data_IF_248604525700
#
_entry.id   IF_248604525700
#
_cell.length_a   1.000
_cell.length_b   1.000
_cell.length_c   1.000
_cell.angle_alpha   90.00
_cell.angle_beta   90.00
_cell.angle_gamma   90.00
#
_symmetry.space_group_name_H-M   'P 1'
#
loop_
_entity.id
_entity.type
_entity.pdbx_description
1 polymer ?
#
# COMPACT_ATOMS: atom_id res chain seq x y z
N UNK A 1 38.47 4.33 -27.45
CA UNK A 1 39.16 3.29 -28.44
C UNK A 1 40.00 2.11 -27.46
N UNK A 2 40.54 1.18 -27.30
CA UNK A 2 41.24 0.16 -26.46
C UNK A 2 42.83 0.01 -26.98
N UNK A 3 43.16 0.63 -27.91
CA UNK A 3 45.10 1.00 -28.07
C UNK A 3 45.38 2.23 -27.95
N UNK A 4 46.23 3.00 -27.60
CA UNK A 4 46.83 4.40 -27.50
C UNK A 4 47.27 4.71 -29.11
N UNK A 5 47.68 3.68 -29.59
CA UNK A 5 47.91 4.12 -31.27
C UNK A 5 46.59 4.28 -31.86
N UNK A 6 45.66 3.81 -31.94
CA UNK A 6 44.48 3.71 -32.15
C UNK A 6 43.50 4.78 -32.16
N UNK A 7 43.92 5.96 -31.37
CA UNK A 7 43.39 6.91 -30.52
C UNK A 7 44.32 8.21 -31.39
N UNK A 8 45.50 7.98 -31.74
CA UNK A 8 46.14 9.00 -31.91
C UNK A 8 45.98 8.78 -33.61
N UNK A 9 45.73 7.77 -34.35
CA UNK A 9 45.10 7.81 -35.80
C UNK A 9 43.62 8.44 -35.71
N UNK A 10 42.84 8.24 -34.77
CA UNK A 10 41.58 8.48 -35.17
C UNK A 10 41.62 10.16 -34.26
N UNK A 11 42.49 10.49 -33.25
CA UNK A 11 42.47 12.51 -33.41
C UNK A 11 43.01 12.73 -35.00
N UNK A 12 43.59 12.30 -35.37
CA UNK A 12 44.13 12.35 -36.97
C UNK A 12 43.18 12.66 -37.68
N UNK A 13 42.61 11.87 -37.76
CA UNK A 13 40.93 11.60 -39.08
C UNK A 13 40.08 12.29 -38.51
N UNK A 14 40.09 12.58 -37.25
CA UNK A 14 38.87 13.80 -36.47
C UNK A 14 39.06 14.92 -36.15
N UNK A 15 40.68 15.68 -36.88
CA UNK A 15 41.27 17.17 -36.41
C UNK A 15 40.00 17.91 -36.40
N UNK A 16 39.45 18.07 -37.98
CA UNK A 16 38.61 18.85 -38.55
C UNK A 16 37.41 18.66 -37.97
N UNK A 17 36.41 17.83 -37.34
CA UNK A 17 35.04 17.54 -36.78
C UNK A 17 34.87 17.53 -35.46
N UNK A 18 33.61 17.88 -34.48
CA UNK A 18 33.30 17.93 -33.79
C UNK A 18 33.73 16.91 -32.57
N UNK A 19 34.24 15.69 -32.91
CA UNK A 19 33.96 14.17 -32.59
C UNK A 19 35.24 14.13 -31.34
N UNK A 20 35.07 14.06 -30.30
CA UNK A 20 35.84 14.05 -29.74
C UNK A 20 36.49 12.37 -29.42
N UNK A 21 37.69 12.22 -29.37
CA UNK A 21 38.02 10.67 -29.32
C UNK A 21 38.35 10.87 -27.48
N UNK A 22 38.43 9.72 -27.24
CA UNK A 22 38.77 9.14 -25.72
C UNK A 22 39.29 7.91 -25.40
N UNK A 23 40.41 7.71 -24.79
CA UNK A 23 40.59 6.14 -24.47
C UNK A 23 40.54 5.93 -22.97
N UNK A 24 39.53 6.71 -22.48
CA UNK A 24 39.05 6.05 -20.93
C UNK A 24 37.77 5.90 -20.78
N UNK A 25 36.80 7.36 -21.62
CA UNK A 25 35.73 6.87 -21.26
C UNK A 25 34.86 8.26 -21.59
N UNK A 26 33.54 8.04 -21.78
CA UNK A 26 32.70 9.78 -21.80
C UNK A 26 31.37 9.08 -21.06
N UNK A 27 30.95 9.56 -20.42
CA UNK A 27 29.22 10.01 -20.14
C UNK A 27 28.45 10.01 -21.67
N UNK A 28 27.13 9.03 -21.67
CA UNK A 28 26.64 9.20 -22.90
C UNK A 28 25.10 8.67 -22.27
N UNK A 29 23.80 9.46 -22.52
CA UNK A 29 22.70 9.40 -22.05
C UNK A 29 22.74 9.70 -20.63
N UNK A 30 23.12 9.84 -19.80
CA UNK A 30 23.54 9.70 -18.51
C UNK A 30 23.80 8.29 -17.61
N UNK A 31 24.17 7.74 -18.32
CA UNK A 31 25.44 6.88 -17.87
C UNK A 31 26.86 7.00 -18.68
N UNK A 32 27.47 6.07 -18.20
CA UNK A 32 28.95 6.15 -18.95
C UNK A 32 29.33 4.55 -19.87
N UNK A 33 30.10 4.75 -20.49
CA UNK A 33 30.54 4.12 -21.21
C UNK A 33 32.19 4.11 -21.48
N UNK A 34 33.16 3.45 -20.81
CA UNK A 34 34.70 3.33 -20.88
C UNK A 34 35.14 1.93 -20.06
N UNK A 35 36.34 2.77 -20.09
CA UNK A 35 37.22 1.98 -18.94
C UNK A 35 36.31 1.24 -17.41
N UNK A 36 36.87 0.45 -16.66
CA UNK A 36 36.24 0.17 -15.46
C UNK A 36 36.99 1.44 -14.76
N UNK A 37 37.84 1.99 -14.49
CA UNK A 37 38.37 2.86 -13.47
C UNK A 37 37.38 4.35 -13.81
N UNK A 38 37.34 4.48 -15.09
CA UNK A 38 36.48 5.74 -15.28
C UNK A 38 34.51 5.46 -14.81
N UNK A 39 34.47 4.18 -15.18
CA UNK A 39 33.05 3.97 -14.52
C UNK A 39 33.06 4.34 -13.13
N UNK A 40 33.85 3.41 -12.44
CA UNK A 40 34.13 3.96 -11.03
C UNK A 40 34.32 4.82 -10.76
N UNK A 41 35.18 5.68 -11.04
CA UNK A 41 35.00 7.09 -10.42
C UNK A 41 33.87 7.87 -10.44
N UNK A 42 33.16 7.77 -11.61
CA UNK A 42 31.99 8.19 -11.95
C UNK A 42 31.03 7.92 -11.20
N UNK A 43 30.51 6.58 -10.79
CA UNK A 43 29.71 5.85 -9.91
C UNK A 43 30.16 6.74 -8.26
N UNK A 44 31.07 6.47 -8.03
CA UNK A 44 31.83 7.45 -6.61
C UNK A 44 30.85 8.12 -6.51
N UNK A 45 31.22 8.80 -7.39
CA UNK A 45 30.66 10.79 -7.28
C UNK A 45 29.23 10.91 -7.16
N UNK A 46 29.05 9.91 -7.84
CA UNK A 46 26.90 9.61 -7.96
C UNK A 46 26.31 9.54 -6.51
N UNK A 47 27.17 8.11 -5.99
CA UNK A 47 26.58 7.93 -4.84
C UNK A 47 27.15 8.81 -3.69
N UNK A 48 27.91 9.26 -3.70
CA UNK A 48 28.19 10.77 -2.89
C UNK A 48 27.18 11.79 -2.87
N UNK A 49 26.48 11.89 -4.42
CA UNK A 49 25.53 12.74 -4.12
C UNK A 49 24.87 12.40 -3.36
N UNK A 50 24.35 11.20 -3.85
CA UNK A 50 22.69 10.32 -3.62
C UNK A 50 23.09 10.25 -2.30
N UNK A 51 24.19 9.45 -1.63
CA UNK A 51 23.84 9.39 -0.04
C UNK A 51 24.21 11.04 1.04
N UNK A 52 24.40 11.76 0.07
CA UNK A 52 24.19 13.60 0.80
C UNK A 52 22.16 13.78 0.75
N UNK A 53 21.86 13.34 -0.41
CA UNK A 53 20.61 13.53 -0.50
C UNK A 53 19.85 12.60 0.61
N UNK A 54 20.48 11.31 0.60
CA UNK A 54 19.44 10.45 1.32
C UNK A 54 19.18 11.06 3.03
N UNK A 55 20.92 11.58 3.27
CA UNK A 55 21.19 12.12 4.62
C UNK A 55 19.72 13.28 5.08
N UNK A 56 19.68 14.25 4.10
CA UNK A 56 19.18 15.30 3.72
C UNK A 56 17.31 14.59 4.10
N UNK A 57 17.07 13.67 3.46
CA UNK A 57 15.74 13.14 3.80
C UNK A 57 15.50 12.63 5.15
N UNK A 58 16.77 11.96 5.51
CA UNK A 58 16.75 11.60 7.10
C UNK A 58 16.89 12.48 8.01
N UNK A 59 17.25 13.64 8.01
CA UNK A 59 17.34 14.56 8.71
C UNK A 59 15.45 14.92 8.94
N UNK A 60 14.71 14.93 7.69
CA UNK A 60 13.80 15.56 7.49
C UNK A 60 12.40 14.54 7.84
N UNK A 61 13.01 13.28 7.82
CA UNK A 61 12.42 12.18 8.70
C UNK A 61 12.14 12.21 9.81
N UNK A 62 12.76 12.76 10.82
CA UNK A 62 12.79 12.89 12.22
C UNK A 62 11.42 14.09 12.48
N UNK A 63 11.36 14.64 11.12
CA UNK A 63 10.15 15.83 11.85
C UNK A 63 8.91 14.87 10.90
N UNK A 64 8.73 14.76 9.96
CA UNK A 64 8.14 14.38 8.66
C UNK A 64 8.13 13.25 7.87
N UNK A 65 8.00 12.15 8.92
CA UNK A 65 8.70 10.72 8.38
C UNK A 65 7.50 10.38 7.02
N UNK A 66 6.82 10.65 6.96
CA UNK A 66 6.02 10.23 5.79
C UNK A 66 6.09 10.94 4.63
N UNK A 67 6.56 11.88 5.12
CA UNK A 67 6.79 12.86 3.21
C UNK A 67 8.43 12.45 3.13
N UNK A 68 9.20 11.93 3.85
CA UNK A 68 10.45 11.79 3.52
C UNK A 68 9.98 10.07 2.97
N UNK A 69 9.73 9.31 3.62
CA UNK A 69 9.26 7.98 3.11
C UNK A 69 8.53 8.32 1.73
N UNK A 70 7.84 9.15 1.15
CA UNK A 70 7.12 9.39 -0.04
C UNK A 70 7.94 9.96 -0.97
N UNK A 71 8.87 11.14 -0.85
CA UNK A 71 9.95 11.81 -1.30
C UNK A 71 11.12 10.72 -1.90
N UNK A 72 11.49 9.50 -1.31
CA UNK A 72 12.11 8.67 -1.08
C UNK A 72 11.59 7.55 -2.08
N UNK A 73 10.56 6.96 -2.20
CA UNK A 73 9.49 6.43 -2.52
C UNK A 73 9.37 6.43 -4.49
N UNK A 74 8.59 8.08 -4.06
CA UNK A 74 8.33 8.19 -5.84
C UNK A 74 9.55 9.02 -6.84
N UNK A 75 10.29 9.15 -5.66
CA UNK A 75 11.44 10.17 -6.40
C UNK A 75 12.89 9.24 -6.23
N UNK A 76 13.52 9.32 -5.20
CA UNK A 76 15.05 9.32 -5.02
C UNK A 76 15.37 8.04 -5.67
N UNK A 77 14.61 6.64 -5.32
CA UNK A 77 14.94 5.23 -5.50
C UNK A 77 15.07 5.17 -6.89
N UNK A 78 14.13 5.74 -7.82
CA UNK A 78 13.87 5.14 -9.26
C UNK A 78 15.30 6.01 -10.02
N UNK A 79 15.95 6.81 -9.43
CA UNK A 79 17.50 7.37 -10.20
C UNK A 79 18.55 6.07 -9.61
N UNK A 80 18.48 5.52 -8.97
CA UNK A 80 19.69 3.65 -8.00
C UNK A 80 18.86 3.11 -9.47
N UNK A 81 18.07 2.62 -9.65
CA UNK A 81 17.37 1.76 -10.88
C UNK A 81 18.02 1.89 -12.23
N UNK A 82 18.17 3.52 -12.66
CA UNK A 82 18.27 3.88 -13.88
C UNK A 82 20.07 3.31 -13.71
N UNK A 83 20.89 3.68 -13.15
CA UNK A 83 22.23 3.09 -12.88
C UNK A 83 22.54 1.15 -13.08
N UNK A 84 21.91 1.10 -12.15
CA UNK A 84 21.89 -0.84 -12.06
C UNK A 84 21.75 -0.82 -12.96
N UNK A 85 20.86 -0.56 -13.98
CA UNK A 85 20.04 -1.16 -15.51
C UNK A 85 21.19 -1.41 -16.52
N UNK A 86 22.10 0.09 -16.40
CA UNK A 86 22.85 0.57 -17.53
C UNK A 86 24.17 0.33 -17.31
N UNK A 87 24.68 0.08 -16.11
CA UNK A 87 25.97 -0.02 -15.78
C UNK A 87 26.07 -1.79 -14.82
N UNK A 88 27.30 -2.30 -15.63
CA UNK A 88 27.36 -3.67 -14.85
C UNK A 88 28.74 -3.45 -13.76
N UNK A 89 28.65 -4.39 -12.31
CA UNK A 89 29.29 -4.50 -11.68
C UNK A 89 29.61 -3.35 -10.18
N UNK A 90 28.61 -2.88 -9.89
CA UNK A 90 28.78 -1.22 -9.29
C UNK A 90 27.65 -1.73 -8.03
N UNK A 91 28.05 -3.14 -7.58
CA UNK A 91 26.93 -3.37 -6.52
C UNK A 91 27.83 -2.94 -5.50
N UNK A 92 29.36 -2.97 -5.08
CA UNK A 92 30.01 -3.23 -3.85
C UNK A 92 29.78 -1.24 -4.02
N UNK A 93 30.00 -0.47 -5.03
CA UNK A 93 30.26 1.01 -5.16
C UNK A 93 28.32 1.68 -4.34
N UNK A 94 27.54 0.78 -4.37
CA UNK A 94 26.21 1.04 -3.98
C UNK A 94 25.98 1.04 -2.31
N UNK A 95 27.21 0.12 -1.45
CA UNK A 95 27.15 -0.25 -0.51
C UNK A 95 26.79 0.92 0.81
N UNK A 96 27.54 2.19 0.74
CA UNK A 96 27.21 3.38 1.44
C UNK A 96 26.06 3.99 1.35
N UNK A 97 24.77 3.37 -0.20
CA UNK A 97 24.00 3.90 0.07
C UNK A 97 23.02 3.08 1.11
N UNK A 98 23.45 1.61 1.24
CA UNK A 98 22.66 1.27 2.31
C UNK A 98 23.13 1.19 3.20
N UNK A 99 24.04 2.02 3.89
CA UNK A 99 24.60 1.88 4.91
C UNK A 99 23.73 3.38 5.82
N UNK A 100 23.81 4.23 4.57
CA UNK A 100 22.92 5.65 5.14
C UNK A 100 21.56 5.12 5.38
N UNK A 101 20.86 4.44 4.26
CA UNK A 101 19.59 3.71 4.15
C UNK A 101 19.07 2.82 5.70
N UNK A 102 19.98 1.91 6.09
CA UNK A 102 19.89 1.09 7.72
C UNK A 102 20.17 1.90 8.90
N UNK A 103 21.05 3.07 9.17
CA UNK A 103 21.84 3.83 10.25
C UNK A 103 21.15 5.12 10.33
N UNK A 104 20.57 5.52 9.05
CA UNK A 104 20.16 7.12 9.61
C UNK A 104 18.55 7.06 8.93
N UNK A 105 17.83 6.67 7.60
CA UNK A 105 16.61 7.12 7.20
C UNK A 105 15.69 6.11 7.81
N UNK A 106 15.94 4.69 7.73
CA UNK A 106 14.65 3.80 8.11
C UNK A 106 14.54 3.85 9.49
N UNK A 107 15.61 3.85 10.76
CA UNK A 107 15.58 5.00 12.08
C UNK A 107 14.60 5.56 12.53
N UNK A 108 14.94 6.65 11.45
CA UNK A 108 14.56 7.83 11.28
C UNK A 108 12.91 7.76 11.31
N UNK A 109 12.52 6.69 10.14
CA UNK A 109 11.23 6.59 9.79
C UNK A 109 9.88 5.72 10.75
N UNK A 110 11.08 5.34 11.71
CA UNK A 110 9.94 4.10 12.97
C UNK A 110 10.27 4.85 13.99
N UNK A 111 11.48 5.66 14.22
CA UNK A 111 11.82 6.01 15.65
C UNK A 111 12.38 5.38 16.45
N UNK A 112 13.01 4.11 15.88
CA UNK A 112 13.84 3.59 16.43
C UNK A 112 14.86 2.62 14.99
N UNK A 113 15.66 1.64 15.73
CA UNK A 113 16.22 0.62 15.01
C UNK A 113 15.79 -0.58 14.73
N UNK A 114 15.48 -1.01 13.95
CA UNK A 114 15.33 -2.39 13.36
C UNK A 114 16.31 -3.06 13.34
N UNK A 115 16.37 -4.62 13.73
CA UNK A 115 16.61 -5.92 13.39
C UNK A 115 16.74 -6.77 11.75
N UNK A 116 17.82 -6.92 11.46
CA UNK A 116 18.43 -7.75 10.12
C UNK A 116 17.07 -8.43 9.28
N UNK A 117 16.41 -8.82 10.45
CA UNK A 117 15.17 -9.59 9.73
C UNK A 117 14.42 -8.76 9.77
N UNK A 118 13.73 -7.72 10.45
CA UNK A 118 12.72 -6.73 9.72
C UNK A 118 13.27 -5.68 9.00
N UNK A 119 14.53 -6.14 8.18
CA UNK A 119 15.33 -5.41 6.83
C UNK A 119 15.15 -5.61 6.08
N UNK A 120 15.27 -6.94 6.37
CA UNK A 120 14.48 -7.90 4.78
C UNK A 120 13.18 -7.57 4.34
N UNK A 121 12.07 -8.10 5.66
CA UNK A 121 10.91 -7.77 5.47
C UNK A 121 10.88 -6.19 4.50
N UNK A 122 11.13 -5.55 5.19
CA UNK A 122 11.27 -3.83 4.87
C UNK A 122 11.53 -3.45 3.21
N UNK A 123 12.34 -4.59 2.63
CA UNK A 123 12.55 -4.61 1.71
C UNK A 123 12.11 -4.93 0.16
N UNK A 124 11.07 -5.84 0.43
CA UNK A 124 10.10 -6.31 -0.07
C UNK A 124 9.04 -5.16 -0.43
N UNK A 125 8.16 -5.36 -1.64
CA UNK A 125 7.48 -4.80 -2.38
C UNK A 125 6.28 -4.39 -1.50
N UNK A 126 5.81 -3.32 -1.58
CA UNK A 126 4.31 -2.79 -0.67
C UNK A 126 3.62 -3.73 -0.84
N UNK A 127 3.44 -4.44 -1.73
CA UNK A 127 2.32 -5.37 -2.49
C UNK A 127 2.71 -6.80 -2.08
N UNK A 128 3.90 -7.13 -1.45
CA UNK A 128 3.96 -8.02 -0.68
C UNK A 128 4.22 -7.95 0.79
N UNK A 129 3.63 -6.84 1.69
CA UNK A 129 3.61 -6.37 2.70
C UNK A 129 5.43 -5.66 2.97
N UNK A 130 5.69 -5.47 2.40
CA UNK A 130 6.76 -4.63 2.11
C UNK A 130 6.92 -2.89 2.68
N UNK A 131 7.55 -2.19 2.55
CA UNK A 131 7.57 -0.93 2.36
C UNK A 131 8.50 -0.18 1.16
N UNK A 132 8.70 -1.48 0.52
CA UNK A 132 9.60 -1.24 -1.23
C UNK A 132 10.93 -0.32 -0.76
N UNK A 133 11.77 -0.55 0.37
CA UNK A 133 12.81 0.00 0.92
C UNK A 133 13.88 -1.00 0.26
N UNK A 134 14.49 -1.17 -0.69
CA UNK A 134 15.10 -2.20 -1.86
C UNK A 134 16.64 -2.57 -0.94
N UNK A 135 17.38 -2.92 -0.92
CA UNK A 135 18.54 -3.28 -0.86
C UNK A 135 19.49 -3.24 -2.26
N UNK A 136 20.28 -1.75 -2.28
CA UNK A 136 20.65 -1.61 -3.83
C UNK A 136 21.57 -2.02 -4.13
N UNK A 137 23.07 -2.46 -3.59
CA UNK A 137 23.61 -3.45 -3.72
C UNK A 137 23.69 -4.94 -3.84
N UNK A 138 22.46 -5.13 -2.93
CA UNK A 138 21.99 -6.64 -3.50
C UNK A 138 21.22 -6.72 -4.68
N UNK A 139 20.48 -5.48 -5.11
CA UNK A 139 19.23 -5.68 -6.44
C UNK A 139 20.37 -5.52 -7.44
N UNK A 140 21.78 -5.20 -7.77
CA UNK A 140 22.12 -4.54 -8.89
C UNK A 140 22.54 -5.23 -9.82
N UNK A 141 23.60 -6.53 -9.65
CA UNK A 141 23.76 -7.44 -10.84
C UNK A 141 22.14 -7.90 -11.23
N UNK A 142 21.12 -8.35 -10.74
CA UNK A 142 19.72 -8.30 -11.04
C UNK A 142 19.40 -7.78 -11.70
N UNK A 143 19.13 -6.00 -11.35
CA UNK A 143 18.71 -5.27 -12.36
C UNK A 143 19.53 -5.44 -13.54
N UNK A 144 20.45 -5.23 -13.62
CA UNK A 144 21.85 -5.52 -14.82
C UNK A 144 21.15 -6.66 -15.44
N UNK A 145 20.93 -7.80 -15.20
CA UNK A 145 20.70 -9.16 -16.14
C UNK A 145 19.72 -9.27 -17.01
N UNK A 146 18.61 -8.69 -16.07
CA UNK A 146 17.45 -8.31 -16.38
C UNK A 146 17.13 -7.48 -17.93
N UNK A 147 17.98 -6.24 -17.61
CA UNK A 147 17.94 -5.54 -18.31
C UNK A 147 18.74 -5.87 -19.65
N UNK A 148 20.02 -6.58 -19.73
CA UNK A 148 20.13 -7.16 -20.81
C UNK A 148 20.01 -7.90 -21.28
N UNK A 149 19.16 -8.83 -21.04
CA UNK A 149 18.03 -10.18 -21.42
C UNK A 149 16.43 -9.60 -22.13
N UNK A 150 16.28 -8.21 -21.52
CA UNK A 150 15.25 -7.29 -22.34
C UNK A 150 15.83 -7.16 -23.98
N UNK A 151 17.25 -6.02 -23.33
CA UNK A 151 17.61 -5.49 -25.14
C UNK A 151 18.61 -6.53 -25.61
N UNK A 152 18.55 -7.61 -25.48
CA UNK A 152 19.92 -8.94 -26.41
C UNK A 152 19.33 -9.10 -27.97
N UNK A 153 17.88 -8.53 -28.43
CA UNK A 153 17.57 -8.79 -29.67
C UNK A 153 18.20 -7.78 -30.43
N UNK A 154 17.65 -6.36 -29.89
CA UNK A 154 18.63 -5.32 -30.00
C UNK A 154 20.37 -5.30 -30.21
N UNK A 155 20.75 -5.69 -28.91
CA UNK A 155 22.47 -5.74 -29.33
C UNK A 155 22.80 -6.34 -30.42
N UNK A 156 22.71 -7.84 -30.49
CA UNK A 156 22.60 -8.20 -31.76
C UNK A 156 22.89 -7.87 -32.62
N UNK A 157 21.64 -7.35 -33.20
CA UNK A 157 21.40 -6.65 -34.73
C UNK A 157 22.66 -5.59 -34.85
N UNK A 158 22.90 -4.39 -33.28
CA UNK A 158 23.72 -3.48 -33.45
C UNK A 158 25.23 -4.32 -33.22
N UNK A 159 25.34 -5.55 -33.22
CA UNK A 159 26.62 -6.39 -33.41
C UNK A 159 27.08 -6.92 -34.76
N UNK A 160 25.81 -7.35 -35.54
CA UNK A 160 25.98 -7.91 -36.83
C UNK A 160 25.56 -6.97 -37.53
N UNK A 161 25.60 -5.41 -37.72
CA UNK A 161 25.01 -4.19 -38.01
C UNK A 161 24.24 -4.82 -39.03
N UNK A 162 23.07 -5.95 -39.08
CA UNK A 162 21.63 -5.83 -39.46
C UNK A 162 21.15 -4.51 -40.12
N UNK A 163 20.32 -4.21 -40.62
CA UNK A 163 19.87 -3.02 -40.91
C UNK A 163 18.10 -3.53 -40.84
N UNK A 164 18.14 -4.67 -40.47
CA UNK A 164 16.72 -5.34 -40.25
C UNK A 164 16.55 -5.19 -38.49
N UNK A 165 15.62 -4.27 -38.37
CA UNK A 165 14.74 -3.94 -37.24
C UNK A 165 14.72 -5.48 -36.54
N UNK A 166 14.25 -6.13 -34.87
CA UNK A 166 13.91 -7.46 -34.62
C UNK A 166 12.79 -7.43 -34.67
N UNK A 167 12.02 -8.28 -34.94
CA UNK A 167 10.87 -8.38 -35.29
C UNK A 167 9.82 -7.98 -33.87
N UNK A 168 8.61 -7.29 -33.77
CA UNK A 168 7.35 -7.36 -32.56
C UNK A 168 7.69 -8.48 -32.00
N UNK A 169 7.73 -9.98 -32.39
CA UNK A 169 7.87 -10.57 -31.42
C UNK A 169 8.73 -10.84 -30.80
N UNK A 170 9.94 -10.87 -31.22
CA UNK A 170 11.19 -11.24 -30.52
C UNK A 170 11.24 -10.09 -29.38
N UNK A 171 10.83 -9.04 -30.01
CA UNK A 171 10.92 -7.80 -28.39
C UNK A 171 9.89 -8.44 -27.39
N UNK A 172 8.81 -8.84 -28.05
CA UNK A 172 7.79 -9.15 -26.78
C UNK A 172 8.05 -10.43 -26.13
N UNK A 173 9.18 -11.21 -26.84
CA UNK A 173 9.21 -12.65 -25.82
C UNK A 173 10.55 -12.18 -25.13
N UNK A 174 11.73 -11.17 -25.61
CA UNK A 174 12.64 -10.88 -24.58
C UNK A 174 11.90 -10.02 -23.29
N UNK A 175 10.89 -9.25 -23.40
CA UNK A 175 10.29 -8.39 -22.62
C UNK A 175 9.49 -9.32 -21.74
N UNK A 176 8.77 -10.89 -22.01
CA UNK A 176 8.47 -11.22 -21.54
C UNK A 176 9.41 -11.92 -20.35
N UNK A 177 10.19 -12.76 -21.19
CA UNK A 177 11.44 -13.05 -20.46
C UNK A 177 11.91 -12.90 -19.30
N UNK A 178 12.37 -11.07 -19.33
CA UNK A 178 12.74 -10.56 -18.55
C UNK A 178 11.49 -10.11 -17.47
N UNK A 179 10.22 -9.81 -17.70
CA UNK A 179 9.62 -10.05 -16.53
C UNK A 179 9.37 -11.07 -15.83
N UNK A 180 9.66 -12.66 -16.43
CA UNK A 180 9.31 -13.47 -15.27
C UNK A 180 10.80 -13.80 -14.40
N UNK A 181 12.23 -13.47 -15.36
CA UNK A 181 13.34 -13.21 -14.49
C UNK A 181 12.85 -12.44 -12.80
N UNK A 182 12.00 -11.17 -13.28
CA UNK A 182 11.37 -10.29 -12.29
C UNK A 182 10.97 -10.93 -11.10
N UNK A 183 9.92 -11.86 -12.05
CA UNK A 183 8.91 -12.82 -11.07
C UNK A 183 9.47 -13.81 -10.20
N UNK A 184 10.33 -14.26 -10.83
CA UNK A 184 11.19 -15.71 -10.00
C UNK A 184 12.04 -14.90 -9.30
N UNK A 185 12.85 -13.87 -8.92
CA UNK A 185 13.67 -13.21 -8.17
C UNK A 185 12.96 -12.88 -6.59
N UNK A 186 11.79 -12.26 -7.38
CA UNK A 186 10.94 -11.88 -6.53
C UNK A 186 10.27 -13.16 -5.18
N UNK A 187 9.93 -14.24 -6.22
CA UNK A 187 9.45 -15.12 -5.50
C UNK A 187 10.17 -16.01 -4.33
N UNK A 188 11.52 -15.71 -5.03
CA UNK A 188 12.93 -16.65 -4.34
C UNK A 188 13.33 -15.83 -3.26
N UNK A 189 13.07 -14.42 -3.10
CA UNK A 189 13.12 -13.08 -2.19
C UNK A 189 12.13 -13.63 -1.31
N UNK A 190 11.06 -13.41 -1.39
CA UNK A 190 9.93 -13.92 -0.61
C UNK A 190 9.86 -15.13 0.33
N UNK A 191 9.92 -16.04 -0.42
CA UNK A 191 10.89 -17.21 0.15
C UNK A 191 11.41 -17.32 1.32
N UNK A 192 12.35 -16.64 1.04
CA UNK A 192 13.84 -16.68 1.53
C UNK A 192 13.47 -16.15 3.02
N UNK A 193 12.57 -14.77 3.11
CA UNK A 193 12.29 -13.59 4.11
C UNK A 193 11.32 -14.61 5.08
N UNK A 194 10.27 -15.22 4.27
CA UNK A 194 9.50 -16.02 5.18
C UNK A 194 10.12 -16.71 6.16
N UNK A 195 11.00 -18.08 5.52
CA UNK A 195 11.66 -19.39 5.92
C UNK A 195 12.25 -18.51 7.25
N UNK A 196 12.67 -17.56 7.38
CA UNK A 196 13.12 -17.02 8.58
C UNK A 196 12.48 -16.05 9.68
N UNK A 197 11.11 -16.07 9.59
CA UNK A 197 9.98 -15.13 10.33
C UNK A 197 9.47 -16.26 11.39
N UNK A 198 8.88 -15.89 12.31
CA UNK A 198 8.31 -16.52 13.24
C UNK A 198 6.39 -16.88 12.37
N UNK A 199 5.88 -18.16 12.82
CA UNK A 199 4.36 -18.21 12.49
C UNK A 199 3.29 -16.98 12.74
N UNK A 200 3.70 -16.42 13.08
CA UNK A 200 2.82 -15.35 13.67
C UNK A 200 2.94 -13.57 12.66
N UNK A 201 4.53 -13.55 12.00
CA UNK A 201 4.79 -12.33 11.62
C UNK A 201 4.51 -13.09 9.93
N UNK A 202 4.82 -14.39 9.31
CA UNK A 202 4.48 -15.26 8.42
C UNK A 202 2.92 -14.53 8.00
N UNK A 203 2.09 -14.99 8.66
CA UNK A 203 0.33 -14.59 8.83
C UNK A 203 0.28 -13.01 8.95
N UNK A 204 1.19 -12.51 9.74
CA UNK A 204 1.15 -10.90 9.33
C UNK A 204 1.70 -10.27 7.97
N UNK A 205 2.13 -11.04 7.73
CA UNK A 205 2.46 -10.59 5.75
C UNK A 205 2.03 -10.89 4.83
N UNK A 206 1.27 -12.52 4.81
CA UNK A 206 0.28 -13.01 3.96
C UNK A 206 -0.70 -11.61 4.45
N UNK A 207 -1.65 -10.91 5.39
CA UNK A 207 -2.57 -10.30 5.80
C UNK A 207 -2.22 -8.97 4.88
N UNK A 208 -0.84 -8.42 5.49
CA UNK A 208 -0.36 -7.01 4.62
C UNK A 208 -0.18 -7.21 2.89
N UNK A 209 -0.42 -8.64 2.77
CA UNK A 209 -0.18 -8.47 0.74
C UNK A 209 -1.49 -8.54 0.45
N UNK A 210 -2.48 -8.65 1.36
CA UNK A 210 -3.90 -8.92 0.73
C UNK A 210 -4.79 -7.39 0.54
N UNK A 211 -5.62 -7.44 -0.61
CA UNK A 211 -6.19 -6.01 -1.33
C UNK A 211 -6.93 -4.53 0.17
N UNK A 212 -6.58 -4.09 0.05
CA UNK A 212 -6.41 -2.67 0.91
C UNK A 212 -5.23 -2.78 1.91
N UNK A 213 -4.77 -3.87 2.66
CA UNK A 213 -4.50 -3.33 4.02
C UNK A 213 -3.21 -2.27 3.78
N UNK A 214 -2.34 -2.09 2.45
CA UNK A 214 -1.38 -1.72 2.12
C UNK A 214 -1.41 -0.26 1.31
N UNK A 215 -2.97 -0.06 0.89
CA UNK A 215 -2.86 1.05 0.03
C UNK A 215 -2.49 2.32 0.63
N UNK A 216 -2.79 2.86 2.05
CA UNK A 216 -2.01 4.03 2.29
C UNK A 216 -0.94 4.32 2.16
N UNK A 217 0.31 3.34 1.89
CA UNK A 217 1.69 3.78 1.59
C UNK A 217 1.83 3.94 0.12
N UNK A 218 0.96 3.95 -0.80
CA UNK A 218 0.70 4.13 -2.24
C UNK A 218 0.34 5.50 -2.61
N UNK A 219 -0.18 6.26 -1.71
CA UNK A 219 -0.50 7.67 -1.88
C UNK A 219 0.20 8.94 -1.06
N UNK A 220 0.46 9.84 -2.06
CA UNK A 220 0.89 11.55 -1.73
C UNK A 220 0.49 11.93 -0.10
N UNK A 221 1.68 12.54 0.69
CA UNK A 221 1.05 13.03 1.92
C UNK A 221 0.01 14.24 1.84
N UNK A 222 -0.91 14.56 0.89
CA UNK A 222 -2.07 15.62 0.66
C UNK A 222 -2.59 16.07 1.50
N UNK A 223 -2.41 17.02 2.33
CA UNK A 223 -3.63 17.62 3.23
C UNK A 223 -5.07 17.56 3.15
N UNK A 224 -5.22 18.41 1.64
CA UNK A 224 -6.52 18.32 1.14
C UNK A 224 -6.91 16.97 1.04
N UNK A 225 -6.67 15.99 0.25
CA UNK A 225 -7.09 14.55 0.70
C UNK A 225 -7.34 13.79 1.85
N UNK A 226 -6.80 14.65 3.13
CA UNK A 226 -6.68 13.73 4.09
C UNK A 226 -5.66 12.79 3.92
N UNK A 227 -5.02 12.58 3.17
CA UNK A 227 -3.49 11.49 3.61
C UNK A 227 -2.86 11.72 3.88
N UNK A 228 -2.62 12.71 4.65
CA UNK A 228 -1.37 13.65 5.59
C UNK A 228 -1.60 12.59 7.06
N UNK A 229 -0.39 12.24 7.47
CA UNK A 229 -0.40 12.02 8.69
C UNK A 229 1.27 12.15 9.52
N UNK A 230 1.00 12.62 10.51
CA UNK A 230 2.00 13.51 11.60
C UNK A 230 2.80 12.20 11.52
N UNK A 231 3.81 12.88 12.33
CA UNK A 231 5.42 11.88 13.04
C UNK A 231 4.84 10.69 13.57
N UNK A 232 3.94 10.84 14.87
CA UNK A 232 3.39 9.46 15.91
C UNK A 232 2.63 8.64 15.21
N UNK A 233 1.65 9.59 14.43
CA UNK A 233 0.28 8.68 13.80
C UNK A 233 1.67 7.65 12.37
N UNK A 234 2.39 8.21 11.85
CA UNK A 234 2.94 7.75 10.64
C UNK A 234 3.90 6.49 11.50
N UNK A 235 4.86 6.59 12.54
CA UNK A 235 5.42 6.07 13.48
C UNK A 235 4.34 4.71 13.99
N UNK A 236 3.37 5.09 14.47
CA UNK A 236 2.43 4.45 15.13
C UNK A 236 1.70 3.40 14.06
N UNK A 237 1.65 3.79 12.91
CA UNK A 237 0.90 2.98 11.68
C UNK A 237 1.87 1.81 11.31
N UNK A 238 3.59 2.15 11.32
CA UNK A 238 4.73 1.46 10.90
C UNK A 238 5.08 0.37 11.74
N UNK A 239 4.50 1.24 13.09
CA UNK A 239 4.92 -0.38 14.15
C UNK A 239 3.67 -1.11 14.46
N UNK A 240 2.63 -0.86 13.95
CA UNK A 240 1.16 -1.80 13.86
C UNK A 240 1.19 -2.64 12.86
N UNK A 241 1.76 -2.06 11.90
CA UNK A 241 2.07 -3.03 10.72
C UNK A 241 2.91 -4.23 10.89
N UNK A 242 4.20 -4.00 11.45
CA UNK A 242 5.03 -4.92 11.42
C UNK A 242 4.98 -4.80 12.97
N UNK A 243 4.01 -5.34 13.73
CA UNK A 243 3.78 -5.82 15.36
C UNK A 243 4.93 -5.38 16.09
N UNK A 244 5.21 -4.15 15.98
CA UNK A 244 5.96 -3.95 17.20
C UNK A 244 6.30 -3.00 18.24
N UNK A 245 6.80 -2.91 18.86
CA UNK A 245 6.63 -2.36 20.24
C UNK A 245 6.28 -0.72 20.04
N UNK A 246 4.84 -0.84 20.86
CA UNK A 246 4.79 1.03 20.58
C UNK A 246 4.71 1.38 21.91
N UNK A 247 5.66 2.81 21.06
CA UNK A 247 6.31 3.08 22.86
C UNK A 247 5.15 3.80 23.34
N UNK A 248 5.29 4.34 25.02
CA UNK A 248 4.40 5.34 25.65
C UNK A 248 2.67 5.06 25.63
N UNK A 249 2.37 3.57 25.58
CA UNK A 249 1.28 3.07 25.68
C UNK A 249 1.19 3.15 27.40
N UNK A 250 -0.24 3.56 28.02
CA UNK A 250 -0.30 3.18 29.41
C UNK A 250 -0.37 1.30 29.53
N UNK A 251 -0.32 1.23 30.74
CA UNK A 251 -0.05 0.12 31.39
C UNK A 251 -1.62 -1.38 31.48
N UNK A 252 -2.53 0.13 31.19
CA UNK A 252 -3.60 -0.28 32.17
C UNK A 252 -4.82 0.37 31.25
N UNK A 253 -5.80 -0.27 31.01
CA UNK A 253 -7.02 0.66 30.32
C UNK A 253 -8.32 1.02 31.50
N UNK A 254 -8.69 1.70 31.09
CA UNK A 254 -10.11 2.65 31.90
C UNK A 254 -11.11 1.38 32.50
N UNK A 255 -10.82 0.45 31.79
CA UNK A 255 -11.58 -1.11 32.19
C UNK A 255 -10.57 -1.94 32.84
N UNK A 256 -9.46 -1.81 33.28
CA UNK A 256 -8.29 -2.36 34.30
C UNK A 256 -7.60 -3.59 33.68
N UNK A 257 -7.78 -3.67 32.45
CA UNK A 257 -7.49 -4.98 32.05
C UNK A 257 -6.29 -4.02 31.00
N UNK A 258 -5.00 -5.13 30.81
CA UNK A 258 -3.73 -5.04 29.97
C UNK A 258 -3.88 -4.04 28.81
N UNK A 259 -3.28 -3.20 29.00
CA UNK A 259 -3.35 -2.43 27.29
C UNK A 259 -2.67 -2.70 26.67
N UNK A 260 -2.95 -3.26 25.02
CA UNK A 260 -2.13 -3.79 24.34
C UNK A 260 -2.76 -3.41 22.97
N UNK A 261 -2.17 -3.77 22.02
CA UNK A 261 -2.96 -3.38 20.36
C UNK A 261 -3.87 -3.82 20.40
N UNK A 262 -3.84 -5.38 20.60
CA UNK A 262 -5.29 -6.18 20.66
C UNK A 262 -6.37 -5.79 21.44
N UNK A 263 -6.25 -5.20 22.64
CA UNK A 263 -6.97 -4.80 23.44
C UNK A 263 -7.54 -3.60 23.32
N UNK A 264 -6.59 -2.44 22.41
CA UNK A 264 -6.82 -1.54 22.32
C UNK A 264 -7.94 -1.89 21.01
N UNK A 265 -7.85 -2.43 20.13
CA UNK A 265 -9.09 -2.55 19.20
C UNK A 265 -10.13 -3.00 19.17
N UNK A 266 -9.98 -3.72 20.49
CA UNK A 266 -11.68 -4.78 20.72
C UNK A 266 -12.27 -3.87 21.62
N UNK A 267 -11.74 -3.03 22.81
CA UNK A 267 -12.33 -2.28 24.21
C UNK A 267 -13.38 -0.99 23.42
N UNK A 268 -14.33 -1.78 24.24
CA UNK A 268 -15.59 -1.02 24.48
C UNK A 268 -15.86 0.31 24.86
N UNK A 269 -14.75 0.23 25.69
CA UNK A 269 -14.59 1.94 26.55
C UNK A 269 -13.94 2.93 25.64
N UNK A 270 -14.66 4.20 26.01
CA UNK A 270 -14.24 5.49 25.08
C UNK A 270 -15.22 5.76 23.92
N UNK A 271 -15.75 4.30 23.23
CA UNK A 271 -16.68 4.61 21.82
C UNK A 271 -15.89 4.48 20.95
N UNK A 272 -14.27 4.45 21.05
CA UNK A 272 -13.76 4.20 19.84
C UNK A 272 -14.15 2.98 18.78
N UNK A 273 -14.57 1.95 19.05
CA UNK A 273 -15.34 0.92 18.36
C UNK A 273 -16.57 1.58 17.75
N UNK A 274 -17.51 2.12 18.02
CA UNK A 274 -18.66 2.85 17.54
C UNK A 274 -18.38 3.62 16.78
N UNK A 275 -17.04 4.88 16.81
CA UNK A 275 -16.52 5.73 16.48
C UNK A 275 -15.79 5.45 14.69
N UNK A 276 -15.15 4.08 14.95
CA UNK A 276 -14.52 3.23 13.91
C UNK A 276 -15.63 2.86 12.99
N UNK A 277 -17.03 1.94 13.37
CA UNK A 277 -17.86 1.60 12.58
C UNK A 277 -18.33 3.03 12.36
N UNK A 278 -19.42 3.87 12.44
CA UNK A 278 -19.82 4.73 11.98
C UNK A 278 -19.28 6.09 11.26
N UNK A 279 -17.68 5.53 11.42
CA UNK A 279 -17.23 6.58 9.89
C UNK A 279 -16.81 5.70 8.85
N UNK A 280 -16.76 4.45 8.76
CA UNK A 280 -16.89 3.86 7.72
C UNK A 280 -17.84 4.17 6.74
N UNK A 281 -19.35 3.56 8.11
CA UNK A 281 -20.50 3.11 7.55
C UNK A 281 -21.04 4.95 6.73
N UNK A 282 -20.96 6.27 7.39
CA UNK A 282 -20.66 6.96 6.87
C UNK A 282 -20.11 7.18 5.32
N UNK A 283 -18.72 6.85 5.26
CA UNK A 283 -17.85 7.00 4.15
C UNK A 283 -18.51 6.50 3.10
N UNK A 284 -19.06 4.79 3.35
CA UNK A 284 -19.81 4.06 2.84
C UNK A 284 -20.95 4.95 2.01
N UNK A 285 -22.42 5.42 3.17
CA UNK A 285 -23.59 6.11 2.66
C UNK A 285 -23.02 7.44 1.67
N UNK A 286 -21.60 8.26 1.50
CA UNK A 286 -21.02 9.56 1.21
C UNK A 286 -20.86 8.78 -0.48
N UNK A 287 -20.37 7.49 -0.53
CA UNK A 287 -20.23 7.16 -1.72
C UNK A 287 -21.14 6.88 -2.65
N UNK A 288 -21.79 5.98 -2.39
CA UNK A 288 -23.71 5.46 -2.79
C UNK A 288 -24.29 7.18 -2.99
N UNK A 289 -24.05 8.28 -2.13
CA UNK A 289 -24.63 9.28 -2.69
C UNK A 289 -24.56 9.82 -3.85
N UNK A 290 -23.22 9.28 -4.24
CA UNK A 290 -22.74 10.05 -5.98
C UNK A 290 -23.35 9.33 -6.91
N UNK A 291 -23.55 7.87 -6.77
CA UNK A 291 -24.75 7.37 -7.80
C UNK A 291 -26.07 6.77 -7.32
N UNK A 292 -26.59 7.16 -6.10
CA UNK A 292 -27.72 6.64 -5.90
C UNK A 292 -28.81 7.78 -5.56
N UNK A 293 -30.01 8.27 -5.58
CA UNK A 293 -30.06 9.74 -5.35
C UNK A 293 -31.21 9.68 -3.93
N UNK A 294 -31.66 8.11 -3.49
CA UNK A 294 -32.16 7.70 -2.09
C UNK A 294 -31.17 6.91 -1.19
N UNK A 295 -30.25 7.41 -0.74
CA UNK A 295 -29.38 6.81 0.20
C UNK A 295 -29.55 7.66 1.67
N UNK A 296 -30.35 6.13 2.79
CA UNK A 296 -30.61 6.76 4.19
C UNK A 296 -29.54 5.70 5.11
N UNK A 297 -28.93 6.56 5.96
CA UNK A 297 -28.02 6.09 7.03
C UNK A 297 -28.81 5.41 8.30
N UNK A 298 -28.81 4.43 8.70
CA UNK A 298 -29.26 3.42 9.66
C UNK A 298 -31.11 3.34 9.93
N UNK A 299 -31.36 2.83 8.38
CA UNK A 299 -32.21 2.87 7.89
C UNK A 299 -32.98 1.51 8.83
N UNK A 300 -34.44 1.95 9.54
CA UNK A 300 -34.90 0.53 10.29
C UNK A 300 -35.68 -0.35 9.31
N UNK A 301 -35.20 -1.44 9.15
CA UNK A 301 -36.17 -2.49 8.31
C UNK A 301 -38.03 -2.67 8.70
N UNK A 302 -38.52 -3.58 7.24
CA UNK A 302 -39.86 -3.28 7.86
C UNK A 302 -40.60 -4.53 9.20
N UNK A 303 -41.16 -4.12 9.83
CA UNK A 303 -41.75 -5.31 10.64
C UNK A 303 -42.08 -6.61 9.80
N UNK A 304 -41.87 -7.70 11.03
CA UNK A 304 -41.74 -8.43 10.33
C UNK A 304 -43.50 -9.23 10.72
N UNK A 305 -44.22 -9.64 9.34
CA UNK A 305 -45.65 -10.07 9.57
C UNK A 305 -45.93 -11.20 10.30
N UNK A 306 -47.03 -11.30 11.10
CA UNK A 306 -47.49 -12.02 12.19
C UNK A 306 -47.23 -13.59 11.42
N UNK A 307 -47.26 -14.62 12.46
CA UNK A 307 -47.03 -16.35 11.42
C UNK A 307 -45.83 -16.29 10.70
N UNK A 308 -44.87 -15.23 10.01
CA UNK A 308 -43.71 -15.73 9.59
C UNK A 308 -42.38 -15.95 10.51
N UNK A 309 -41.91 -17.46 10.29
CA UNK A 309 -41.21 -17.89 10.88
C UNK A 309 -39.37 -17.93 10.28
N UNK A 310 -38.56 -17.67 10.71
CA UNK A 310 -37.36 -17.51 10.11
C UNK A 310 -36.35 -18.37 10.60
N UNK A 311 -35.15 -18.65 10.21
CA UNK A 311 -33.99 -19.23 10.97
C UNK A 311 -33.74 -18.76 12.26
N UNK A 312 -33.39 -19.47 13.26
CA UNK A 312 -32.90 -19.45 14.64
C UNK A 312 -31.60 -17.89 14.61
N UNK A 313 -31.02 -18.27 13.50
CA UNK A 313 -30.48 -17.26 13.27
C UNK A 313 -30.37 -15.26 12.46
N UNK A 314 -31.88 -15.90 12.33
CA UNK A 314 -32.10 -14.44 11.55
C UNK A 314 -32.32 -13.08 12.85
N UNK A 315 -32.24 -11.90 12.37
CA UNK A 315 -32.56 -11.06 13.45
C UNK A 315 -33.70 -10.55 13.07
N UNK A 316 -34.84 -11.12 14.36
CA UNK A 316 -36.21 -10.64 14.08
C UNK A 316 -36.83 -9.92 15.25
N UNK A 317 -36.19 -9.41 15.48
CA UNK A 317 -36.26 -7.84 16.54
C UNK A 317 -36.90 -6.76 15.09
N UNK A 318 -38.00 -6.16 15.67
CA UNK A 318 -38.80 -5.33 14.98
C UNK A 318 -38.34 -3.69 15.01
N UNK A 319 -37.58 -3.36 15.84
CA UNK A 319 -36.43 -2.42 15.84
C UNK A 319 -35.35 -2.33 14.99
N UNK A 320 -35.34 -3.74 14.51
CA UNK A 320 -33.66 -3.76 13.69
C UNK A 320 -33.55 -3.02 12.73
N UNK A 321 -32.37 -2.40 12.30
CA UNK A 321 -31.79 -1.53 11.29
C UNK A 321 -30.46 -2.29 10.48
N UNK A 322 -30.51 -1.45 9.67
CA UNK A 322 -29.35 -1.87 8.87
C UNK A 322 -28.22 -0.27 8.73
N UNK A 323 -27.03 -0.69 8.22
CA UNK A 323 -26.43 0.62 8.42
C UNK A 323 -26.82 1.60 7.12
N UNK A 324 -26.71 1.22 6.02
CA UNK A 324 -26.96 1.80 4.65
C UNK A 324 -27.74 1.36 3.79
N UNK A 325 -29.09 2.42 3.28
CA UNK A 325 -29.89 2.17 2.43
C UNK A 325 -29.58 2.30 1.44
N UNK A 326 -29.37 1.84 -0.11
CA UNK A 326 -29.56 3.16 -1.17
C UNK A 326 -30.46 2.31 -2.07
N UNK A 327 -31.07 2.93 -2.71
CA UNK A 327 -32.30 2.80 -4.10
C UNK A 327 -31.65 2.44 -5.48
N UNK A 328 -32.32 1.45 -5.80
CA UNK A 328 -31.04 1.50 -7.24
C UNK A 328 -29.29 1.23 -7.39
N UNK A 329 -29.03 1.02 -6.71
CA UNK A 329 -27.82 0.37 -6.76
C UNK A 329 -27.42 -0.96 -7.59
N UNK A 330 -27.79 -2.03 -7.12
CA UNK A 330 -27.67 -3.47 -7.63
C UNK A 330 -28.76 -2.80 -8.85
N UNK A 331 -30.05 -2.90 -8.81
CA UNK A 331 -30.95 -3.42 -9.63
C UNK A 331 -31.93 -1.40 -9.55
N UNK A 332 -32.46 -0.93 -11.05
CA UNK A 332 -33.16 -0.45 -10.46
C UNK A 332 -34.38 -0.27 -9.55
N UNK A 333 -34.70 0.91 -9.40
CA UNK A 333 -35.75 0.57 -8.78
C UNK A 333 -36.16 -0.09 -6.95
N UNK A 334 -34.97 -0.84 -7.12
CA UNK A 334 -34.86 -1.76 -5.70
C UNK A 334 -33.64 -1.00 -4.68
N UNK A 335 -34.42 -1.44 -3.27
CA UNK A 335 -33.59 -1.03 -2.26
C UNK A 335 -32.54 -2.10 -2.10
N UNK A 336 -31.20 -1.57 -2.21
CA UNK A 336 -29.69 -2.16 -1.79
C UNK A 336 -29.44 -1.94 -0.16
N UNK A 337 -29.00 -3.22 0.52
CA UNK A 337 -29.15 -2.61 2.05
C UNK A 337 -27.81 -2.76 2.18
N UNK A 338 -26.82 -2.46 3.11
CA UNK A 338 -25.14 -2.79 3.52
C UNK A 338 -25.23 -2.30 4.81
N UNK A 339 -24.58 -3.61 5.15
CA UNK A 339 -24.02 -3.88 6.52
C UNK A 339 -22.57 -3.73 6.81
N UNK A 340 -22.01 -2.84 7.83
CA UNK A 340 -20.77 -2.77 7.76
C UNK A 340 -19.60 -3.59 9.23
N UNK A 341 -18.63 -3.87 8.98
CA UNK A 341 -18.39 -5.13 10.09
C UNK A 341 -16.44 -4.33 9.97
N UNK A 342 -15.89 -4.02 10.96
CA UNK A 342 -14.94 -4.52 11.25
C UNK A 342 -14.03 -5.14 12.01
N UNK A 343 -13.12 -6.44 11.92
CA UNK A 343 -12.92 -7.23 12.64
C UNK A 343 -11.32 -7.14 12.95
N UNK A 344 -11.14 -7.69 14.34
CA UNK A 344 -9.55 -7.85 14.55
C UNK A 344 -9.09 -9.62 14.24
N UNK A 345 -8.35 -9.44 12.90
CA UNK A 345 -8.28 -10.79 12.35
C UNK A 345 -6.78 -11.48 13.70
N UNK A 346 -6.21 -10.39 14.26
CA UNK A 346 -4.88 -10.69 15.23
C UNK A 346 -5.69 -11.14 16.57
N UNK A 347 -7.03 -11.49 16.76
CA UNK A 347 -7.37 -11.71 17.82
C UNK A 347 -7.40 -13.37 18.37
N UNK A 348 -7.15 -13.46 19.58
CA UNK A 348 -6.90 -14.70 20.41
C UNK A 348 -8.16 -15.37 19.78
N UNK A 349 -9.01 -15.25 19.40
CA UNK A 349 -10.42 -16.38 19.19
C UNK A 349 -9.94 -16.47 17.57
N UNK A 350 -9.30 -15.89 16.54
CA UNK A 350 -9.17 -15.51 14.86
C UNK A 350 -7.70 -16.23 14.53
N UNK A 351 -6.63 -16.26 15.72
CA UNK A 351 -5.58 -15.94 14.90
C UNK A 351 -4.74 -17.35 14.21
N UNK A 352 -5.79 -18.23 14.76
CA UNK A 352 -5.56 -19.77 13.98
C UNK A 352 -6.32 -20.21 12.63
N UNK A 353 -7.22 -19.17 11.81
CA UNK A 353 -7.64 -18.83 10.72
C UNK A 353 -6.98 -18.62 10.04
N UNK A 354 -6.86 -18.34 8.65
CA UNK A 354 -6.29 -17.83 7.45
C UNK A 354 -7.46 -16.55 7.34
N UNK A 355 -7.03 -15.42 7.16
CA UNK A 355 -7.58 -14.19 7.29
C UNK A 355 -8.40 -14.14 6.45
N UNK A 356 -8.46 -14.73 5.05
CA UNK A 356 -9.74 -15.14 3.96
C UNK A 356 -10.99 -15.37 4.91
N UNK A 357 -10.89 -16.77 5.30
CA UNK A 357 -11.27 -17.47 6.13
C UNK A 357 -12.68 -16.52 7.18
N UNK A 358 -11.44 -16.05 8.13
CA UNK A 358 -12.18 -15.04 8.97
C UNK A 358 -13.71 -13.63 8.23
N UNK A 359 -12.73 -13.66 7.08
CA UNK A 359 -14.09 -12.51 6.56
C UNK A 359 -15.09 -12.90 5.83
N UNK A 360 -14.86 -13.93 5.34
CA UNK A 360 -15.95 -15.39 4.80
C UNK A 360 -16.91 -15.38 5.88
N UNK A 361 -16.48 -15.80 6.81
CA UNK A 361 -17.25 -16.82 8.09
C UNK A 361 -18.23 -15.28 8.51
N UNK A 362 -17.69 -13.94 8.49
CA UNK A 362 -18.20 -12.58 9.04
C UNK A 362 -19.51 -12.26 7.81
N UNK A 363 -18.91 -11.95 6.23
CA UNK A 363 -19.62 -11.64 5.61
C UNK A 363 -21.00 -13.16 5.54
N UNK A 364 -21.18 -14.28 5.73
CA UNK A 364 -21.88 -15.32 5.89
C UNK A 364 -22.64 -15.20 7.44
N UNK A 365 -21.86 -14.46 8.43
CA UNK A 365 -22.76 -14.98 9.37
C UNK A 365 -24.03 -13.55 9.53
N UNK A 366 -23.80 -12.27 8.91
CA UNK A 366 -24.31 -10.99 8.41
C UNK A 366 -25.10 -11.63 7.07
N UNK A 367 -25.04 -12.58 6.57
CA UNK A 367 -25.78 -12.84 5.58
C UNK A 367 -26.93 -13.74 5.98
N UNK A 368 -26.63 -14.75 7.09
CA UNK A 368 -27.61 -15.37 7.87
C UNK A 368 -28.08 -14.67 8.94
N UNK A 369 -27.94 -13.47 9.46
CA UNK A 369 -28.76 -12.62 9.76
C UNK A 369 -29.39 -11.75 9.01
N UNK A 370 -29.53 -11.05 8.32
CA UNK A 370 -30.19 -10.46 7.13
C UNK A 370 -30.75 -10.78 6.40
N UNK A 371 -29.72 -11.08 5.19
CA UNK A 371 -30.26 -11.29 3.93
C UNK A 371 -31.97 -12.16 3.15
N UNK A 372 -31.97 -13.17 4.17
CA UNK A 372 -33.66 -13.65 4.39
C UNK A 372 -35.00 -12.71 4.34
N UNK A 373 -34.41 -12.14 5.70
CA UNK A 373 -35.48 -10.80 6.26
C UNK A 373 -35.88 -9.29 4.91
N UNK A 374 -34.00 -9.33 4.72
CA UNK A 374 -34.38 -8.18 3.65
C UNK A 374 -34.85 -9.03 2.15
N UNK A 375 -34.85 -9.99 1.46
CA UNK A 375 -35.03 -10.51 0.73
C UNK A 375 -36.78 -10.92 0.71
N UNK A 376 -37.51 -10.89 1.86
CA UNK A 376 -38.64 -10.97 1.84
C UNK A 376 -39.75 -10.60 2.09
N UNK A 377 -39.25 -9.67 3.16
CA UNK A 377 -40.22 -8.48 3.75
C UNK A 377 -39.80 -7.01 3.10
N UNK A 378 -38.56 -6.60 3.13
CA UNK A 378 -37.90 -5.28 2.38
C UNK A 378 -37.86 -5.17 0.94
N UNK A 379 -37.81 -6.31 0.44
CA UNK A 379 -37.82 -7.09 -1.62
C UNK A 379 -36.76 -6.15 -1.51
N UNK A 380 -35.84 -6.00 -0.94
CA UNK A 380 -34.07 -5.76 -1.28
C UNK A 380 -32.72 -6.52 -1.43
N UNK A 381 -32.04 -6.13 -1.58
CA UNK A 381 -30.90 -7.08 -1.70
C UNK A 381 -29.81 -6.57 -0.36
N UNK A 382 -29.02 -7.36 -0.21
CA UNK A 382 -28.56 -7.32 1.13
C UNK A 382 -26.79 -7.40 0.90
N UNK A 383 -25.70 -6.29 1.32
CA UNK A 383 -24.15 -6.66 1.15
C UNK A 383 -23.51 -6.63 2.50
N UNK A 384 -23.07 -7.62 2.59
CA UNK A 384 -22.34 -7.27 4.12
C UNK A 384 -20.80 -6.33 3.63
N UNK A 385 -20.11 -5.58 4.17
CA UNK A 385 -19.15 -4.87 4.22
C UNK A 385 -18.14 -5.20 5.43
N UNK A 386 -17.25 -5.96 5.06
CA UNK A 386 -16.69 -6.58 6.00
C UNK A 386 -14.69 -6.45 5.88
N UNK A 387 -14.19 -5.61 6.98
CA UNK A 387 -12.77 -5.05 6.81
C UNK A 387 -12.16 -5.55 8.20
N UNK A 388 -10.69 -5.71 7.75
CA UNK A 388 -10.33 -5.85 9.27
C UNK A 388 -9.48 -4.69 9.81
N UNK A 389 -9.14 -4.69 10.99
CA UNK A 389 -8.63 -3.34 11.35
C UNK A 389 -7.28 -3.45 10.96
N UNK A 390 -6.69 -3.79 10.64
CA UNK A 390 -5.34 -3.58 9.42
C UNK A 390 -5.86 -3.32 7.95
N UNK A 391 -7.00 -3.02 7.29
CA UNK A 391 -7.45 -2.33 6.08
C UNK A 391 -7.54 -3.60 5.17
N UNK A 392 -7.66 -4.83 5.68
CA UNK A 392 -8.04 -6.11 4.31
C UNK A 392 -9.66 -6.16 4.04
N UNK A 393 -10.06 -5.80 2.75
CA UNK A 393 -11.49 -6.07 2.36
C UNK A 393 -11.38 -7.19 1.85
N UNK A 394 -12.83 -7.80 3.02
CA UNK A 394 -13.90 -8.71 2.47
C UNK A 394 -14.29 -8.95 0.69
N UNK A 395 -14.34 -10.47 0.22
CA UNK A 395 -15.08 -10.50 -1.18
C UNK A 395 -16.15 -9.51 -1.38
N UNK A 396 -17.01 -9.97 -0.36
CA UNK A 396 -18.22 -9.02 -0.94
C UNK A 396 -18.35 -7.61 -1.35
N UNK A 397 -17.24 -6.95 -0.09
CA UNK A 397 -17.15 -5.25 -0.07
C UNK A 397 -16.33 -5.23 -1.19
N UNK A 398 -15.25 -5.96 -1.82
CA UNK A 398 -14.61 -5.69 -2.88
C UNK A 398 -15.45 -5.36 -4.05
N UNK A 399 -16.23 -6.90 -4.07
CA UNK A 399 -17.20 -7.00 -5.72
C UNK A 399 -18.11 -5.58 -5.69
N UNK A 400 -18.40 -4.83 -4.62
CA UNK A 400 -20.04 -3.81 -4.49
C UNK A 400 -18.23 -2.78 -4.70
N UNK A 401 -17.24 -2.38 -4.06
CA UNK A 401 -16.29 -0.97 -4.39
C UNK A 401 -16.03 -0.93 -5.89
N UNK A 402 -15.58 -2.57 -6.45
CA UNK A 402 -15.80 -2.29 -7.88
C UNK A 402 -16.50 -1.44 -9.07
N UNK A 403 -17.98 -2.39 -8.52
CA UNK A 403 -18.94 -1.68 -9.23
C UNK A 403 -19.31 -0.42 -8.74
N UNK A 404 -18.98 0.09 -7.49
CA UNK A 404 -19.28 1.48 -7.38
C UNK A 404 -18.41 2.36 -7.92
N UNK A 405 -17.28 1.87 -7.84
CA UNK A 405 -16.24 2.46 -8.63
C UNK A 405 -16.81 2.93 -10.21
N UNK A 406 -17.20 1.66 -11.20
CA UNK A 406 -17.37 1.70 -11.74
C UNK A 406 -19.11 2.21 -12.75
N UNK A 407 -19.71 3.02 -11.58
CA UNK A 407 -20.68 3.74 -11.18
C UNK A 407 -20.34 5.13 -11.25
N UNK A 408 -19.31 5.50 -10.74
CA UNK A 408 -19.09 6.46 -10.56
C UNK A 408 -18.22 7.08 -11.48
N UNK A 409 -17.43 6.12 -11.86
CA UNK A 409 -16.07 6.58 -13.69
C UNK A 409 -17.34 7.09 -14.51
N UNK A 410 -18.65 6.37 -14.50
CA UNK A 410 -19.44 6.56 -15.65
C UNK A 410 -20.45 7.94 -15.63
N UNK A 411 -20.58 8.26 -14.48
CA UNK A 411 -21.46 9.34 -13.91
C UNK A 411 -20.25 10.88 -14.52
N UNK A 412 -19.21 10.42 -13.75
CA UNK A 412 -18.33 11.70 -13.31
C UNK A 412 -17.70 11.69 -14.79
N UNK A 413 -17.31 10.73 -15.63
CA UNK A 413 -16.71 10.89 -16.93
C UNK A 413 -14.91 10.71 -16.91
N UNK A 414 -14.40 10.34 -15.47
CA UNK A 414 -13.00 9.70 -14.88
C UNK A 414 -12.91 8.48 -14.89
N UNK A 415 -11.97 7.82 -15.13
CA UNK A 415 -10.95 6.76 -15.18
C UNK A 415 -11.54 5.88 -13.93
N UNK A 416 -11.96 5.00 -14.58
CA UNK A 416 -12.07 3.54 -13.49
C UNK A 416 -11.02 2.97 -12.43
N UNK A 417 -10.16 2.96 -12.86
CA UNK A 417 -8.51 2.76 -12.46
C UNK A 417 -8.32 3.71 -11.09
N UNK A 418 -8.54 4.91 -11.94
CA UNK A 418 -8.55 5.92 -10.95
C UNK A 418 -9.45 6.08 -9.63
N UNK A 419 -10.48 6.16 -10.03
CA UNK A 419 -11.92 6.08 -8.76
C UNK A 419 -12.10 4.56 -7.54
N UNK A 420 -11.29 3.11 -8.61
CA UNK A 420 -10.72 2.57 -7.91
C UNK A 420 -9.80 2.56 -7.01
N UNK A 421 -8.76 3.13 -7.25
CA UNK A 421 -7.40 3.61 -6.43
C UNK A 421 -7.84 4.53 -5.25
N UNK A 422 -8.74 5.56 -5.60
CA UNK A 422 -8.89 6.50 -4.93
C UNK A 422 -9.99 5.88 -3.37
N UNK A 423 -10.94 5.28 -3.88
CA UNK A 423 -11.55 4.32 -2.77
C UNK A 423 -10.70 3.20 -2.07
N UNK A 424 -10.44 2.71 -2.53
CA UNK A 424 -8.60 2.11 -1.75
C UNK A 424 -7.87 2.57 -0.85
N UNK A 425 -7.66 3.61 -1.63
CA UNK A 425 -6.83 4.45 -0.55
C UNK A 425 -7.24 5.29 0.58
N UNK A 426 -8.72 6.37 -0.10
CA UNK A 426 -9.50 6.46 1.35
C UNK A 426 -9.68 5.93 2.21
N UNK A 427 -10.57 4.20 1.92
CA UNK A 427 -10.73 3.36 3.21
C UNK A 427 -9.70 2.90 3.70
N UNK A 428 -8.25 2.65 3.37
CA UNK A 428 -7.19 2.48 3.91
C UNK A 428 -7.27 3.48 4.98
N UNK A 429 -6.91 4.66 4.94
CA UNK A 429 -6.51 5.73 5.70
C UNK A 429 -7.47 5.97 6.82
N UNK A 430 -8.99 5.35 6.19
CA UNK A 430 -10.05 5.96 7.24
C UNK A 430 -9.91 4.68 8.45
N UNK A 431 -9.46 3.19 8.15
CA UNK A 431 -9.25 2.48 8.73
C UNK A 431 -8.13 2.53 9.62
N UNK A 432 -6.84 3.30 9.32
CA UNK A 432 -6.14 3.12 9.88
C UNK A 432 -5.78 4.30 11.26
N UNK A 433 -6.40 5.12 10.57
CA UNK A 433 -7.03 6.58 11.58
C UNK A 433 -8.08 6.13 12.70
N UNK A 434 -8.93 4.99 12.63
CA UNK A 434 -9.43 4.66 13.36
C UNK A 434 -8.89 3.69 14.48
N UNK A 435 -7.89 2.76 13.70
CA UNK A 435 -6.99 1.71 15.00
C UNK A 435 -6.01 2.96 15.31
N UNK A 436 -5.53 4.12 15.10
CA UNK A 436 -4.76 5.00 15.88
C UNK A 436 -5.58 5.73 16.28
N UNK A 437 -6.98 6.15 16.65
CA UNK A 437 -7.94 6.67 17.71
C UNK A 437 -7.74 5.43 18.60
N UNK A 438 -8.50 4.60 18.18
CA UNK A 438 -8.42 3.59 19.57
C UNK A 438 -7.00 3.08 20.26
N UNK A 439 -6.22 3.35 19.81
CA UNK A 439 -4.92 3.02 20.05
C UNK A 439 -4.30 4.21 21.07
N UNK A 440 -4.24 5.54 20.52
CA UNK A 440 -4.07 6.97 21.51
C UNK A 440 -5.25 7.48 21.79
N UNK A 441 -6.59 7.25 21.77
CA UNK A 441 -7.84 8.00 22.49
C UNK A 441 -7.67 7.60 24.02
N UNK A 442 -8.24 8.77 24.39
CA UNK A 442 -8.41 8.81 25.69
C UNK A 442 -9.78 8.24 25.98
N UNK A 443 -8.87 7.00 26.82
CA UNK A 443 -9.89 6.34 27.70
C UNK A 443 -11.24 6.83 28.66
N UNK A 444 -10.92 7.85 29.29
CA UNK A 444 -11.45 8.42 30.59
C UNK A 444 -13.06 9.28 30.19
N UNK A 445 -13.68 8.70 30.93
CA UNK A 445 -15.00 8.85 30.86
C UNK A 445 -15.52 10.65 30.77
N UNK A 446 -15.34 11.03 30.24
CA UNK A 446 -15.62 12.83 29.60
C UNK A 446 -17.29 12.41 29.52
N UNK A 447 -18.32 13.15 30.85
CA UNK A 447 -19.30 13.37 30.66
C UNK A 447 -19.60 14.54 29.21
N UNK A 448 -20.22 13.99 28.85
CA UNK A 448 -20.78 14.47 27.32
C UNK A 448 -21.01 16.07 27.65
N UNK A 449 -19.51 16.88 27.23
CA UNK A 449 -20.35 18.26 26.48
C UNK A 449 -20.43 17.84 25.12
N UNK A 450 -21.96 18.28 24.49
CA UNK A 450 -21.79 17.99 23.07
C UNK A 450 -20.96 18.93 21.82
N UNK A 451 -19.76 19.45 22.13
CA UNK A 451 -19.43 20.42 21.36
C UNK A 451 -18.27 20.19 20.61
N UNK A 452 -17.81 18.78 20.74
CA UNK A 452 -16.25 18.66 20.24
C UNK A 452 -15.79 17.70 19.21
N UNK A 453 -16.86 17.44 18.52
CA UNK A 453 -16.68 15.64 17.55
C UNK A 453 -16.53 15.97 16.50
N UNK A 454 -16.20 17.19 15.86
CA UNK A 454 -16.53 18.12 14.62
C UNK A 454 -15.05 17.76 14.26
N UNK A 455 -14.48 17.78 14.58
CA UNK A 455 -12.64 18.35 14.19
C UNK A 455 -12.13 16.58 13.85
N UNK A 456 -12.78 15.82 13.62
CA UNK A 456 -12.13 14.59 13.31
C UNK A 456 -13.27 13.82 12.20
N UNK A 457 -14.74 14.68 11.63
CA UNK A 457 -15.67 14.66 10.55
C UNK A 457 -14.21 15.37 9.66
N UNK A 458 -13.83 14.08 8.55
CA UNK A 458 -13.11 14.85 7.47
C UNK A 458 -14.05 15.58 7.05
N UNK A 459 -13.75 16.97 6.86
CA UNK A 459 -14.70 18.11 5.71
C UNK A 459 -14.10 17.62 4.33
N UNK A 460 -15.07 16.57 3.97
CA UNK A 460 -15.05 16.14 2.69
C UNK A 460 -15.67 17.36 1.78
N UNK A 461 -15.74 18.71 2.17
CA UNK A 461 -16.40 19.68 1.26
C UNK A 461 -15.38 20.41 1.12
N UNK A 462 -14.65 19.97 0.72
CA UNK A 462 -13.24 20.95 -0.16
C UNK A 462 -12.57 19.77 -1.29
N UNK A 463 -13.12 18.96 -1.74
CA UNK A 463 -12.49 18.31 -2.24
C UNK A 463 -13.83 18.54 -3.55
N UNK A 464 -13.37 19.46 -4.87
CA UNK A 464 -14.36 19.69 -5.84
C UNK A 464 -14.11 18.07 -6.71
N UNK A 465 -15.00 17.40 -6.56
CA UNK A 465 -15.73 16.16 -7.36
C UNK A 465 -16.96 16.25 -7.42
#
# INVERSE_FOLDING_TARGET
>A
MKCENQALEAEQLFVDTPIKITTNGKRHLGATIGTNGFKNDYMQEKVSEWCSKLKVLSKMAHSNPQTAYAAYIFGEQHKYTYFMRTIQGISDILKPIDDVMDNEFIPALFGSNITPNEREIISLPIREGGLGLGVQHKNSDACYAVSKAITEPLMKQIISQDQQLPSCEEVKQARSAGAQMIQRQLEEKINNVQMNQTPTMKRNLEQLALPGASSWLSALPLKEQGFNLNKSEFQDALNIRYDRVLKNLPSKCACDKKFDLTHAMNCTRGGFISNRHDSIRNFEAKLLKQVCNDVQVEPALQPIPEGRQFHSSANTRNDARLDVRAKGFWREGQNAFFDVRVTNADSTSQRDKSIESILKSHEQEKKRKYNVRVMEIDQGSFTPIVLTVKGVIGSEANVYHKILAQKIATKSGEQYEDITRLIRVKTSFLVLRAALLCLRGSRVVYTRNSESCDDFAFTLNEIGL
#
